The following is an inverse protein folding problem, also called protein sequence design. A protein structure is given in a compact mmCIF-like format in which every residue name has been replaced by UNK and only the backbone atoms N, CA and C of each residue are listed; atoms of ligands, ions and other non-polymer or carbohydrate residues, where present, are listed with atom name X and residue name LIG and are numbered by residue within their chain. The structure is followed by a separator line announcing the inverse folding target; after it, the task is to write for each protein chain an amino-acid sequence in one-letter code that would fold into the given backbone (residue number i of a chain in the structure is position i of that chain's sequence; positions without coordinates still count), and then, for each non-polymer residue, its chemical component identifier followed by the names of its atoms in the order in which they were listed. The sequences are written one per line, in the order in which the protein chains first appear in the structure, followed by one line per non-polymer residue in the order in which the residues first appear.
data_IF_976737450250
#
_entry.id   IF_976737450250
#
_cell.length_a   1.000
_cell.length_b   1.000
_cell.length_c   1.000
_cell.angle_alpha   90.00
_cell.angle_beta   90.00
_cell.angle_gamma   90.00
#
_symmetry.space_group_name_H-M   'P 1'
#
loop_
_entity.id
_entity.type
_entity.pdbx_description
1 polymer ?
#
# COMPACT_ATOMS: atom_id res chain seq x y z
N UNK A 1 13.25 14.70 -7.77
CA UNK A 1 11.88 15.58 -6.87
C UNK A 1 10.38 14.54 -7.28
N UNK A 2 10.01 14.76 -8.72
CA UNK A 2 8.48 14.24 -8.99
C UNK A 2 8.27 12.71 -8.09
N UNK A 3 9.42 12.05 -8.73
CA UNK A 3 9.35 10.26 -8.13
C UNK A 3 9.16 10.30 -6.54
N UNK A 4 9.83 10.61 -5.88
CA UNK A 4 10.08 10.99 -4.24
C UNK A 4 8.99 11.62 -3.83
N UNK A 5 8.81 12.42 -4.32
CA UNK A 5 6.82 13.45 -3.47
C UNK A 5 5.86 12.11 -4.14
N UNK A 6 6.03 11.45 -4.79
CA UNK A 6 5.09 10.60 -5.38
C UNK A 6 5.20 9.17 -4.58
N UNK A 7 5.76 9.31 -4.70
CA UNK A 7 6.12 7.67 -3.25
C UNK A 7 5.80 8.19 -1.90
N UNK A 8 5.81 9.55 -1.82
CA UNK A 8 5.63 9.35 0.00
C UNK A 8 3.96 10.07 -0.33
N UNK A 9 3.29 10.29 -1.69
CA UNK A 9 2.01 10.20 -1.63
C UNK A 9 1.56 9.10 -1.04
N UNK A 10 1.77 8.19 -2.71
CA UNK A 10 1.65 6.80 -2.04
C UNK A 10 1.59 6.32 -0.92
N UNK A 11 2.93 6.12 -0.22
CA UNK A 11 2.90 5.52 1.13
C UNK A 11 1.78 6.08 2.14
N UNK A 12 1.62 7.67 1.78
CA UNK A 12 0.11 8.22 2.79
C UNK A 12 -1.21 7.89 2.45
N UNK A 13 -1.36 7.75 1.34
CA UNK A 13 -2.73 7.24 0.56
C UNK A 13 -3.03 5.30 1.03
N UNK A 14 -2.11 4.59 0.88
CA UNK A 14 -2.19 3.61 1.10
C UNK A 14 -1.99 3.02 2.44
N UNK A 15 -1.21 3.49 3.71
CA UNK A 15 -1.40 3.29 4.69
C UNK A 15 -2.54 3.10 5.29
N UNK A 16 -3.23 4.75 5.12
CA UNK A 16 -4.69 5.51 5.27
C UNK A 16 -5.91 4.37 4.69
N UNK A 17 -5.88 3.73 3.37
CA UNK A 17 -6.78 2.95 2.81
C UNK A 17 -6.36 1.61 3.37
N UNK A 18 -5.07 1.25 3.14
CA UNK A 18 -5.17 -0.15 3.97
C UNK A 18 -5.45 -0.36 5.27
N UNK A 19 -5.62 0.73 6.30
CA UNK A 19 -5.85 0.38 7.52
C UNK A 19 -7.56 0.36 7.58
N UNK A 20 -8.34 1.11 6.62
CA UNK A 20 -9.35 1.11 6.48
C UNK A 20 -10.31 -0.37 6.40
N UNK A 21 -9.70 -0.65 4.93
CA UNK A 21 -9.85 -1.95 4.15
C UNK A 21 -9.44 -2.93 5.65
N UNK A 22 -8.41 -2.86 6.16
CA UNK A 22 -7.88 -4.13 7.10
C UNK A 22 -8.95 -3.88 8.06
N UNK A 23 -9.38 -2.67 8.72
CA UNK A 23 -10.35 -3.03 9.47
C UNK A 23 -11.69 -3.34 9.37
N UNK A 24 -12.41 -2.76 8.47
CA UNK A 24 -13.44 -3.60 7.51
C UNK A 24 -13.49 -5.32 7.00
N UNK A 25 -12.01 -5.93 7.12
CA UNK A 25 -12.02 -6.90 6.31
C UNK A 25 -11.80 -8.02 8.04
N UNK A 26 -11.21 -7.34 9.34
CA UNK A 26 -11.49 -7.74 10.45
C UNK A 26 -12.56 -7.87 10.99
N UNK A 27 -13.56 -6.99 10.86
CA UNK A 27 -15.24 -7.23 11.15
C UNK A 27 -15.94 -7.99 10.64
N UNK A 28 -15.76 -8.42 9.34
CA UNK A 28 -16.48 -9.44 8.45
C UNK A 28 -16.10 -10.66 8.76
N UNK A 29 -14.66 -10.81 8.84
CA UNK A 29 -14.06 -11.87 9.05
C UNK A 29 -13.93 -12.46 10.61
N UNK A 30 -13.62 -11.81 11.88
CA UNK A 30 -13.85 -12.12 13.17
C UNK A 30 -12.51 -12.61 13.52
N UNK A 31 -11.30 -11.65 12.87
CA UNK A 31 -9.85 -11.98 12.92
C UNK A 31 -9.77 -11.06 13.78
N UNK A 32 -8.42 -11.24 14.68
CA UNK A 32 -7.68 -10.40 15.38
C UNK A 32 -7.18 -9.36 14.33
N UNK A 33 -6.84 -7.99 14.84
CA UNK A 33 -6.84 -6.70 14.28
C UNK A 33 -5.68 -5.74 14.38
N UNK A 34 -4.68 -6.55 13.97
CA UNK A 34 -3.25 -5.77 14.21
C UNK A 34 -2.87 -4.62 13.70
N UNK A 35 -2.78 -3.30 13.68
CA UNK A 35 -3.15 -2.20 13.15
C UNK A 35 -1.24 -1.63 12.38
N UNK A 36 -0.58 -2.15 13.31
CA UNK A 36 0.60 -1.71 13.16
C UNK A 36 1.32 -3.01 11.86
N UNK A 37 0.61 -4.16 11.96
CA UNK A 37 0.61 -5.30 10.92
C UNK A 37 0.21 -4.46 9.53
N UNK A 38 -1.17 -4.70 9.41
CA UNK A 38 -1.63 -4.00 8.29
C UNK A 38 -1.10 -3.22 7.10
N UNK A 39 -0.95 -2.11 8.04
CA UNK A 39 -0.43 -0.59 7.81
C UNK A 39 1.30 -0.87 7.49
N UNK A 40 1.83 -1.58 7.72
CA UNK A 40 3.37 -1.83 7.10
C UNK A 40 2.85 -2.93 5.74
N UNK A 41 2.21 -3.68 6.18
CA UNK A 41 2.33 -4.85 4.77
C UNK A 41 1.56 -3.94 3.81
N UNK A 42 1.08 -3.40 4.19
CA UNK A 42 0.09 -2.81 2.57
C UNK A 42 1.07 -1.23 2.53
N UNK A 43 1.40 -0.26 3.16
CA UNK A 43 3.10 0.00 2.64
C UNK A 43 3.64 -0.32 1.85
N UNK A 44 4.18 -1.82 1.88
CA UNK A 44 5.14 -2.51 1.24
C UNK A 44 4.73 -2.60 0.14
N UNK A 45 3.61 -3.34 0.32
CA UNK A 45 3.00 -3.68 -1.12
C UNK A 45 2.48 -2.58 -2.03
N UNK A 46 2.38 -1.63 -1.92
CA UNK A 46 2.02 -0.39 -2.36
C UNK A 46 3.25 0.38 -3.09
N UNK A 47 4.13 0.41 -2.06
CA UNK A 47 5.43 0.88 -2.94
C UNK A 47 6.19 -0.48 -4.17
N UNK A 48 6.04 -1.12 -3.35
CA UNK A 48 6.23 -2.81 -4.69
C UNK A 48 5.93 -2.43 -5.96
N UNK A 49 4.29 -2.50 -5.68
CA UNK A 49 3.19 -2.27 -6.73
C UNK A 49 3.42 -0.91 -7.99
N UNK A 50 4.04 0.50 -7.38
CA UNK A 50 3.90 1.09 -7.95
C UNK A 50 5.55 1.15 -8.37
N UNK A 51 6.29 0.98 -8.25
CA UNK A 51 7.57 1.27 -8.71
C UNK A 51 8.07 0.14 -9.44
N UNK A 52 7.26 -1.42 -9.29
CA UNK A 52 7.66 -2.47 -10.37
C UNK A 52 6.79 -1.83 -11.30
N UNK A 53 5.17 -1.87 -11.16
CA UNK A 53 4.65 -1.52 -12.10
C UNK A 53 5.39 -0.98 -13.25
N UNK A 54 5.77 0.26 -12.93
CA UNK A 54 6.92 1.33 -13.85
C UNK A 54 8.04 0.74 -14.53
N UNK A 55 8.39 -0.34 -13.78
CA UNK A 55 9.63 -0.93 -14.18
C UNK A 55 9.41 -2.20 -15.49
N UNK A 56 7.87 -2.80 -15.64
CA UNK A 56 7.07 -3.56 -16.66
C UNK A 56 6.95 -2.80 -17.60
N UNK A 57 6.22 -1.71 -17.23
CA UNK A 57 5.53 -0.87 -18.70
C UNK A 57 6.87 -0.16 -19.27
N UNK A 58 7.93 0.08 -18.56
CA UNK A 58 9.22 0.25 -19.19
C UNK A 58 9.99 -0.50 -20.30
N UNK A 59 9.78 -1.56 -19.77
CA UNK A 59 10.58 -2.43 -20.71
C UNK A 59 9.42 -2.99 -22.37
N UNK A 60 8.64 -2.73 -22.13
CA UNK A 60 7.35 -2.72 -22.96
C UNK A 60 7.80 -2.23 -24.10
N UNK A 61 8.68 -1.02 -24.06
CA UNK A 61 8.88 -0.28 -25.22
C UNK A 61 10.10 -0.16 -25.48
#
# INVERSE_FOLDING_TARGET
MKKFVANLVVCFWAALFGEVIGFLASQLQQLEYNFLEIGFVTLVCSLLIVNGFSLVMKNEK
#
